data_IF_296149396364
#
_entry.id   IF_296149396364
#
_cell.length_a   1.000
_cell.length_b   1.000
_cell.length_c   1.000
_cell.angle_alpha   90.00
_cell.angle_beta   90.00
_cell.angle_gamma   90.00
#
_symmetry.space_group_name_H-M   'P 1'
#
loop_
_entity.id
_entity.type
_entity.pdbx_description
1 polymer ?
#
# COMPACT_ATOMS: atom_id res chain seq x y z
N UNK A 1 -5.23 -20.91 22.45
CA UNK A 1 -4.34 -20.73 21.86
C UNK A 1 -5.12 -19.38 21.11
N UNK A 2 -6.61 -19.17 21.01
CA UNK A 2 -7.49 -18.18 20.37
C UNK A 2 -7.21 -16.71 21.10
N UNK A 3 -6.53 -16.53 22.40
CA UNK A 3 -6.35 -15.04 23.28
C UNK A 3 -4.43 -15.01 22.76
N UNK A 4 -3.83 -15.77 22.88
CA UNK A 4 -2.61 -15.84 22.04
C UNK A 4 -2.60 -14.64 20.60
N UNK A 5 -3.25 -15.84 19.82
CA UNK A 5 -2.94 -15.25 18.57
C UNK A 5 -4.18 -13.74 18.74
N UNK A 6 -5.30 -13.48 19.26
CA UNK A 6 -5.55 -12.02 19.18
C UNK A 6 -4.75 -10.81 20.03
N UNK A 7 -3.99 -11.35 21.34
CA UNK A 7 -3.13 -10.77 22.02
C UNK A 7 -1.64 -10.25 21.02
N UNK A 8 -1.50 -10.94 19.20
CA UNK A 8 -0.31 -10.93 18.98
C UNK A 8 -0.80 -10.09 17.58
N UNK A 9 -1.78 -9.92 17.74
CA UNK A 9 -2.56 -9.30 16.48
C UNK A 9 -2.75 -7.85 16.59
N UNK A 10 -3.50 -7.37 18.24
CA UNK A 10 -3.63 -6.25 18.38
C UNK A 10 -2.20 -5.84 19.44
N UNK A 11 -0.99 -6.01 19.38
CA UNK A 11 0.34 -6.27 19.33
C UNK A 11 1.09 -5.07 17.79
N UNK A 12 0.70 -6.17 16.95
CA UNK A 12 0.99 -5.83 15.98
C UNK A 12 0.48 -4.88 14.94
N UNK A 13 -1.03 -4.42 15.31
CA UNK A 13 -1.80 -3.32 14.59
C UNK A 13 -1.55 -2.07 15.45
N UNK A 14 -1.49 -2.16 16.67
CA UNK A 14 -0.73 -0.64 17.93
C UNK A 14 0.65 -0.67 17.53
N UNK A 15 1.84 -1.91 17.35
CA UNK A 15 3.14 -1.43 16.58
C UNK A 15 3.38 -0.80 15.33
N UNK A 16 2.61 -1.01 14.65
CA UNK A 16 2.41 -0.51 12.94
C UNK A 16 1.94 0.83 12.72
N UNK A 17 0.61 1.22 13.52
CA UNK A 17 -0.12 2.53 13.83
C UNK A 17 0.21 3.50 14.75
N UNK A 18 0.95 2.98 15.80
CA UNK A 18 1.73 4.37 16.70
C UNK A 18 2.21 5.61 16.45
N UNK A 19 2.56 5.18 14.82
CA UNK A 19 3.56 6.30 14.34
C UNK A 19 3.58 6.59 12.35
N UNK A 20 2.13 5.48 12.42
CA UNK A 20 2.06 5.89 11.24
C UNK A 20 1.73 7.70 10.40
N UNK A 21 3.00 7.57 9.46
CA UNK A 21 2.50 8.95 8.70
C UNK A 21 3.57 9.60 8.89
N UNK A 22 4.06 9.60 10.42
CA UNK A 22 5.29 10.48 10.65
C UNK A 22 6.87 9.51 10.36
N UNK A 23 7.00 8.62 10.73
CA UNK A 23 7.97 7.86 10.03
C UNK A 23 8.18 6.71 9.44
N UNK A 24 8.67 6.47 7.97
CA UNK A 24 9.74 7.63 7.61
C UNK A 24 8.80 9.21 7.05
N UNK A 25 9.64 10.03 7.52
CA UNK A 25 9.17 11.28 6.56
C UNK A 25 9.14 11.56 4.76
N UNK A 26 7.22 11.27 4.68
CA UNK A 26 7.16 11.74 2.62
C UNK A 26 6.93 9.99 2.45
N UNK A 27 6.68 10.17 1.06
CA UNK A 27 6.98 8.81 0.37
C UNK A 27 8.04 8.03 -0.06
N UNK A 28 7.99 7.19 0.24
CA UNK A 28 9.09 6.40 -0.55
C UNK A 28 9.05 5.95 -1.88
N UNK A 29 10.25 6.00 -2.86
CA UNK A 29 10.47 5.52 -3.50
C UNK A 29 9.36 4.58 -5.07
N UNK A 30 8.90 3.88 -4.49
CA UNK A 30 8.26 2.54 -5.01
C UNK A 30 6.63 3.42 -4.26
N UNK A 31 6.39 3.80 -3.52
CA UNK A 31 5.34 4.55 -2.49
C UNK A 31 4.56 5.72 -3.76
N UNK A 32 5.15 6.11 -3.62
CA UNK A 32 5.37 7.21 -5.00
C UNK A 32 4.75 6.92 -6.18
N UNK A 33 6.01 6.10 -6.71
CA UNK A 33 5.08 5.41 -8.19
C UNK A 33 4.00 4.54 -7.88
N UNK A 34 3.53 3.89 -7.15
CA UNK A 34 2.30 3.28 -6.88
C UNK A 34 1.27 3.81 -6.39
N UNK A 35 1.51 5.17 -5.88
CA UNK A 35 0.31 6.48 -6.22
C UNK A 35 0.06 6.89 -7.27
N UNK A 36 1.18 7.26 -8.30
CA UNK A 36 0.74 7.57 -9.49
C UNK A 36 0.47 6.77 -10.25
N UNK A 37 0.37 5.36 -10.14
CA UNK A 37 -0.32 4.51 -11.37
C UNK A 37 -1.80 4.11 -10.51
N UNK A 38 -1.88 4.61 -9.69
CA UNK A 38 -3.53 4.40 -8.91
C UNK A 38 -4.24 5.36 -9.11
N UNK A 39 -3.21 6.48 -9.90
CA UNK A 39 -4.31 7.74 -9.85
C UNK A 39 -4.40 7.92 -11.36
N UNK A 40 -3.78 7.18 -11.95
CA UNK A 40 -3.95 6.74 -13.42
C UNK A 40 -4.99 5.72 -13.55
N UNK A 41 -5.07 4.89 -13.07
CA UNK A 41 -6.62 4.16 -12.25
C UNK A 41 -7.95 4.92 -12.13
N UNK A 42 -7.88 5.40 -11.12
CA UNK A 42 -8.70 6.35 -10.87
C UNK A 42 -8.90 7.61 -11.63
N UNK A 43 -8.20 7.87 -12.78
CA UNK A 43 -8.91 8.50 -13.66
C UNK A 43 -8.93 7.87 -15.08
N UNK A 44 -9.50 6.48 -14.66
CA UNK A 44 -10.71 5.46 -16.36
C UNK A 44 -9.04 4.81 -16.56
N UNK A 45 -8.08 5.06 -16.22
CA UNK A 45 -6.76 3.85 -17.20
C UNK A 45 -6.81 2.12 -16.58
N UNK A 46 -7.78 1.57 -16.91
CA UNK A 46 -7.96 0.42 -16.84
C UNK A 46 -6.49 -0.58 -17.58
N UNK A 47 -5.59 -0.32 -17.19
CA UNK A 47 -4.40 -0.95 -17.60
C UNK A 47 -4.08 -2.20 -17.13
N UNK A 48 -3.76 -3.29 -17.92
CA UNK A 48 -3.28 -4.82 -16.95
C UNK A 48 -1.56 -4.96 -16.74
N UNK A 49 -0.41 -3.75 -17.50
CA UNK A 49 0.54 -3.50 -17.10
C UNK A 49 1.06 -2.43 -16.69
N UNK A 50 1.69 -1.97 -15.55
CA UNK A 50 2.38 -0.58 -15.44
C UNK A 50 4.05 -0.98 -15.74
N UNK A 51 4.55 -0.14 -16.76
CA UNK A 51 5.86 -0.23 -17.43
C UNK A 51 6.73 0.65 -16.49
N UNK A 52 6.69 1.50 -15.43
CA UNK A 52 7.19 2.45 -15.05
C UNK A 52 7.69 1.26 -13.55
N UNK A 53 8.93 2.23 -13.16
CA UNK A 53 9.71 1.51 -12.35
C UNK A 53 9.99 -0.43 -11.81
N UNK A 54 10.76 -0.60 -12.92
CA UNK A 54 10.72 -2.35 -13.49
C UNK A 54 9.32 -3.01 -13.55
N UNK A 55 8.45 -2.25 -14.55
CA UNK A 55 7.27 -2.96 -14.64
C UNK A 55 6.57 -3.87 -13.37
N UNK A 56 5.14 -3.73 -13.16
CA UNK A 56 4.18 -4.05 -11.92
C UNK A 56 3.07 -4.85 -12.67
N UNK A 57 2.83 -5.72 -12.19
CA UNK A 57 1.64 -6.70 -12.00
C UNK A 57 0.41 -5.67 -11.68
N UNK A 58 -0.76 -5.61 -12.02
CA UNK A 58 -2.05 -4.65 -11.63
C UNK A 58 -2.80 -4.71 -10.31
N UNK A 59 -2.72 -6.16 -9.90
CA UNK A 59 -3.73 -6.16 -8.69
C UNK A 59 -3.23 -5.03 -7.44
N UNK A 60 -1.96 -5.38 -7.34
CA UNK A 60 -1.17 -4.17 -6.35
C UNK A 60 -1.99 -2.76 -6.27
N UNK A 61 -1.73 -2.22 -7.34
CA UNK A 61 -1.81 -1.87 -8.05
C UNK A 61 -3.73 -1.11 -8.06
N UNK A 62 -4.90 -1.93 -8.61
CA UNK A 62 -6.08 -1.40 -8.24
C UNK A 62 -6.06 -1.70 -6.84
N UNK A 63 -6.23 -2.40 -5.79
CA UNK A 63 -5.81 -2.30 -4.38
C UNK A 63 -5.61 -0.87 -4.04
N UNK A 64 -4.89 -0.49 -4.11
CA UNK A 64 -4.39 0.66 -3.47
C UNK A 64 -5.60 1.71 -4.28
N UNK A 65 -5.41 1.93 -5.15
CA UNK A 65 -6.93 3.00 -5.96
C UNK A 65 -8.00 2.64 -5.40
N UNK A 66 -8.62 1.39 -4.66
CA UNK A 66 -9.10 1.19 -4.04
C UNK A 66 -9.73 1.35 -2.07
N UNK A 67 -8.42 1.94 -2.05
CA UNK A 67 -8.31 1.85 -0.16
C UNK A 67 -8.48 3.52 0.08
#
# INVERSE_FOLDING_TARGET
>A
MLWGMVAVLLAATALRLVAFGQIPPGLYHDEAYHGLDALQILNGDLSLYFPANNGREPLFIYLIAAS
#
